data_IF_260427462180
#
_entry.id   IF_260427462180
#
_cell.length_a   1.000
_cell.length_b   1.000
_cell.length_c   1.000
_cell.angle_alpha   90.00
_cell.angle_beta   90.00
_cell.angle_gamma   90.00
#
_symmetry.space_group_name_H-M   'P 1'
#
loop_
_entity.id
_entity.type
_entity.pdbx_description
1 polymer ?
#
# COMPACT_ATOMS: atom_id res chain seq x y z
N UNK A 1 -24.36 9.74 -4.02
CA UNK A 1 -23.75 10.35 -5.49
C UNK A 1 -24.25 9.50 -6.59
N UNK A 2 -24.32 10.30 -7.79
CA UNK A 2 -24.59 9.51 -8.98
C UNK A 2 -24.67 7.85 -9.37
N UNK A 3 -23.91 7.88 -8.87
CA UNK A 3 -22.90 6.46 -9.28
C UNK A 3 -22.79 5.77 -8.46
N UNK A 4 -23.64 5.91 -7.03
CA UNK A 4 -23.11 5.08 -6.04
C UNK A 4 -24.16 3.75 -6.31
N UNK A 5 -24.85 3.42 -7.24
CA UNK A 5 -25.67 2.46 -7.44
C UNK A 5 -25.30 1.65 -8.71
N UNK A 6 -24.64 2.49 -9.43
CA UNK A 6 -24.27 1.53 -10.82
C UNK A 6 -23.30 0.37 -10.63
N UNK A 7 -24.09 -0.61 -11.43
CA UNK A 7 -23.62 -2.32 -10.97
C UNK A 7 -21.99 -2.59 -11.49
N UNK A 8 -21.42 -1.45 -12.03
CA UNK A 8 -20.16 -1.86 -12.64
C UNK A 8 -19.23 -0.94 -11.57
N UNK A 9 -19.22 0.16 -10.92
CA UNK A 9 -19.16 1.31 -10.30
C UNK A 9 -18.42 0.93 -9.03
N UNK A 10 -17.46 1.03 -8.30
CA UNK A 10 -17.50 1.22 -6.67
C UNK A 10 -16.17 1.92 -6.47
N UNK A 11 -16.40 2.14 -5.02
CA UNK A 11 -15.16 3.08 -4.45
C UNK A 11 -14.23 1.50 -3.43
N UNK A 12 -13.20 2.12 -3.91
CA UNK A 12 -11.98 1.72 -3.48
C UNK A 12 -10.64 2.80 -3.40
N UNK A 13 -10.20 2.92 -1.89
CA UNK A 13 -9.18 3.65 -1.84
C UNK A 13 -9.65 5.07 -1.82
N UNK A 14 -11.33 5.14 -1.10
CA UNK A 14 -11.58 6.71 -1.64
C UNK A 14 -11.51 7.69 -3.07
N UNK A 15 -11.57 5.84 -4.50
CA UNK A 15 -11.73 6.74 -5.48
C UNK A 15 -12.74 5.86 -5.99
N UNK A 16 -13.43 6.71 -6.78
CA UNK A 16 -14.24 5.90 -7.64
C UNK A 16 -13.81 4.96 -8.90
N UNK A 17 -13.89 3.80 -9.68
CA UNK A 17 -13.55 2.91 -10.33
C UNK A 17 -14.92 2.02 -11.11
N UNK A 18 -14.64 2.43 -12.14
CA UNK A 18 -15.81 1.34 -13.02
C UNK A 18 -14.63 -0.06 -13.42
N UNK A 19 -15.31 -1.05 -13.96
CA UNK A 19 -14.63 -2.44 -14.56
C UNK A 19 -15.88 -2.59 -14.77
N UNK A 20 -15.27 -3.28 -16.36
CA UNK A 20 -16.14 -4.43 -16.85
C UNK A 20 -17.50 -5.34 -16.53
N UNK A 21 -16.63 -5.84 -15.26
CA UNK A 21 -17.11 -7.00 -15.07
C UNK A 21 -18.29 -6.19 -13.58
N UNK A 22 -18.94 -7.17 -13.03
CA UNK A 22 -20.03 -6.68 -12.06
C UNK A 22 -19.60 -6.39 -10.79
N UNK A 23 -20.11 -5.04 -10.41
CA UNK A 23 -19.24 -4.55 -8.67
C UNK A 23 -18.94 -5.51 -7.87
N UNK A 24 -19.44 -6.82 -7.48
CA UNK A 24 -19.66 -7.99 -6.58
C UNK A 24 -18.30 -8.86 -6.85
N UNK A 25 -18.41 -9.09 -8.28
CA UNK A 25 -17.15 -9.74 -8.38
C UNK A 25 -15.51 -9.17 -8.66
N UNK A 26 -15.73 -7.48 -8.93
CA UNK A 26 -14.95 -7.07 -8.96
C UNK A 26 -14.67 -6.84 -7.85
N UNK A 27 -15.08 -6.40 -6.71
CA UNK A 27 -14.79 -6.16 -5.61
C UNK A 27 -14.38 -7.06 -4.49
N UNK A 28 -14.46 -8.63 -4.80
CA UNK A 28 -14.32 -9.72 -4.31
C UNK A 28 -12.70 -10.36 -4.87
N UNK A 29 -13.03 -9.63 -5.81
CA UNK A 29 -11.23 -10.23 -7.12
C UNK A 29 -10.68 -9.59 -6.68
N UNK A 30 -10.49 -8.16 -5.96
CA UNK A 30 -9.52 -6.72 -5.58
C UNK A 30 -9.29 -7.46 -4.25
N UNK A 31 -10.69 -7.52 -2.99
CA UNK A 31 -10.37 -8.36 -1.69
C UNK A 31 -9.39 -9.61 -1.76
N UNK A 32 -9.63 -10.26 -2.48
CA UNK A 32 -8.95 -11.81 -2.52
C UNK A 32 -7.39 -11.04 -3.12
N UNK A 33 -6.64 -10.25 -4.27
CA UNK A 33 -5.73 -10.17 -4.51
C UNK A 33 -5.03 -8.86 -3.24
N UNK A 34 -5.63 -8.03 -2.16
CA UNK A 34 -5.26 -7.64 -1.32
C UNK A 34 -4.90 -8.40 -0.23
N UNK A 35 -5.51 -9.81 0.00
CA UNK A 35 -5.10 -10.83 1.01
C UNK A 35 -4.47 -11.56 0.44
N UNK A 36 -4.34 -11.56 -0.78
CA UNK A 36 -2.71 -12.42 -0.81
C UNK A 36 -1.72 -11.85 -0.91
N UNK A 37 -2.12 -10.41 -1.06
CA UNK A 37 -1.11 -9.22 -1.21
C UNK A 37 -0.19 -9.36 0.48
N UNK A 38 -1.37 -8.94 0.98
CA UNK A 38 -0.60 -8.74 2.44
C UNK A 38 -0.61 -10.30 3.03
N UNK A 39 -0.55 -11.11 2.94
CA UNK A 39 -0.34 -12.63 3.37
C UNK A 39 1.37 -12.38 2.82
N UNK A 40 1.56 -12.14 1.85
CA UNK A 40 2.78 -12.38 0.89
C UNK A 40 3.86 -10.82 0.97
N UNK A 41 2.98 -9.75 1.57
CA UNK A 41 3.64 -8.45 1.59
C UNK A 41 4.38 -8.05 3.85
N UNK A 42 4.34 -9.45 4.03
CA UNK A 42 5.35 -10.02 5.34
C UNK A 42 6.40 -9.15 5.55
N UNK A 43 7.06 -9.77 4.14
CA UNK A 43 8.36 -8.90 3.97
C UNK A 43 8.93 -7.56 4.55
N UNK A 44 7.75 -7.16 4.17
CA UNK A 44 7.95 -5.27 4.81
C UNK A 44 8.41 -4.76 6.06
N UNK A 45 8.65 -5.75 6.67
CA UNK A 45 8.92 -5.11 8.29
C UNK A 45 10.40 -5.32 8.44
N UNK A 46 10.75 -5.03 7.12
CA UNK A 46 12.52 -4.48 7.64
C UNK A 46 12.89 -3.46 8.15
N UNK A 47 11.71 -2.57 7.63
CA UNK A 47 11.86 -0.92 8.54
C UNK A 47 11.41 -1.15 9.97
N UNK A 48 11.00 -1.93 10.32
CA UNK A 48 10.52 -2.40 11.93
C UNK A 48 11.55 -3.04 12.46
N UNK A 49 12.05 -3.80 11.67
CA UNK A 49 13.63 -4.53 12.54
C UNK A 49 14.75 -3.61 12.49
N UNK A 50 14.64 -2.69 11.77
CA UNK A 50 15.85 -1.48 11.59
C UNK A 50 15.39 -0.74 12.87
N UNK A 51 14.42 -0.33 12.82
CA UNK A 51 14.10 1.46 13.92
C UNK A 51 14.25 0.25 15.38
N UNK A 52 13.67 -1.42 15.66
CA UNK A 52 13.86 -1.20 16.98
C UNK A 52 15.36 -2.46 17.02
N UNK A 53 16.23 -2.26 16.08
CA UNK A 53 17.74 -2.55 16.03
C UNK A 53 18.12 -1.24 17.05
N UNK A 54 18.10 -0.32 16.09
CA UNK A 54 18.68 1.26 15.98
C UNK A 54 18.40 1.71 17.49
N UNK A 55 16.83 1.15 18.39
CA UNK A 55 16.56 2.07 19.48
C UNK A 55 17.45 1.09 20.44
N UNK A 56 17.22 -0.52 20.14
CA UNK A 56 18.04 -1.64 20.88
C UNK A 56 20.01 -0.63 20.50
N UNK A 57 20.16 -0.85 19.70
CA UNK A 57 21.75 -0.02 19.53
C UNK A 57 22.18 1.03 20.23
N UNK A 58 21.30 1.76 20.69
CA UNK A 58 21.53 3.48 21.20
C UNK A 58 20.83 3.01 22.73
N UNK A 59 20.10 2.09 23.31
CA UNK A 59 19.98 2.31 24.56
C UNK A 59 21.47 1.32 25.26
N UNK A 60 21.73 0.65 24.78
CA UNK A 60 22.83 -0.22 24.73
C UNK A 60 23.74 0.56 24.60
N UNK A 61 24.07 1.29 24.08
CA UNK A 61 25.65 2.58 24.20
C UNK A 61 25.32 3.50 25.54
N UNK A 62 23.78 4.10 25.28
CA UNK A 62 23.87 4.67 27.09
C UNK A 62 23.87 3.99 27.96
N UNK A 63 23.42 2.96 28.14
CA UNK A 63 23.68 2.03 29.46
C UNK A 63 25.03 1.58 29.48
N UNK A 64 25.76 1.49 28.51
CA UNK A 64 27.60 1.40 28.66
C UNK A 64 28.24 2.18 29.07
N UNK A 65 27.78 3.29 28.48
CA UNK A 65 28.75 4.84 28.68
C UNK A 65 28.47 5.31 30.14
N UNK A 66 26.84 5.00 30.64
CA UNK A 66 26.18 5.14 31.60
C UNK A 66 26.86 4.65 33.28
N UNK A 67 27.28 3.39 32.86
CA UNK A 67 27.79 2.16 33.35
C UNK A 67 29.14 3.01 34.04
N UNK A 68 29.84 2.78 33.12
CA UNK A 68 31.34 3.41 32.96
C UNK A 68 31.98 4.96 32.87
N UNK A 69 30.69 5.35 33.55
CA UNK A 69 30.77 6.86 33.69
C UNK A 69 31.42 7.60 33.08
N UNK A 70 30.96 7.52 31.95
CA UNK A 70 31.55 8.30 30.58
C UNK A 70 31.35 9.74 30.58
N UNK A 71 32.12 10.23 30.00
CA UNK A 71 31.87 12.18 30.04
C UNK A 71 30.70 12.25 28.94
N UNK A 72 29.49 13.13 29.11
CA UNK A 72 28.87 13.61 27.66
C UNK A 72 29.22 13.31 26.88
N UNK A 73 30.18 14.31 26.44
CA UNK A 73 30.93 14.39 25.23
C UNK A 73 31.38 13.08 24.16
N UNK A 74 31.77 12.11 24.86
CA UNK A 74 31.68 10.99 24.36
C UNK A 74 30.49 10.23 23.47
N UNK A 75 29.26 10.33 24.27
CA UNK A 75 27.78 9.87 23.57
C UNK A 75 27.78 10.61 22.87
N UNK A 76 27.84 11.82 21.87
CA UNK A 76 27.67 12.70 20.60
C UNK A 76 28.38 11.74 19.47
N UNK A 77 29.54 10.93 19.94
CA UNK A 77 30.40 10.61 18.59
C UNK A 77 29.74 8.99 19.16
N UNK A 78 29.15 8.10 20.33
CA UNK A 78 28.94 7.21 20.67
C UNK A 78 27.70 6.67 20.11
N UNK A 79 26.32 7.70 20.30
CA UNK A 79 25.15 7.56 20.20
C UNK A 79 24.92 6.95 18.52
N UNK A 80 25.38 8.16 17.78
CA UNK A 80 25.39 7.70 16.42
C UNK A 80 25.97 6.45 16.16
N UNK A 81 26.74 5.69 16.11
CA UNK A 81 27.71 4.79 16.26
C UNK A 81 26.75 3.45 16.65
N UNK A 82 26.16 3.72 17.70
CA UNK A 82 25.20 2.70 18.48
C UNK A 82 23.89 2.27 17.83
N UNK A 83 23.50 3.42 17.65
CA UNK A 83 22.60 3.54 16.12
C UNK A 83 22.68 2.96 15.36
N UNK A 84 23.66 3.18 14.37
CA UNK A 84 24.00 2.26 12.98
C UNK A 84 23.88 1.01 13.20
N UNK A 85 25.57 0.67 14.23
CA UNK A 85 25.19 -0.48 14.65
C UNK A 85 24.27 -1.22 14.71
N UNK A 86 23.45 -1.12 15.67
CA UNK A 86 22.50 -1.80 16.62
C UNK A 86 21.50 -1.72 15.10
N UNK A 87 21.30 -0.66 14.16
CA UNK A 87 20.74 -0.81 12.99
C UNK A 87 20.66 -2.27 12.38
N UNK A 88 21.90 -1.95 11.57
CA UNK A 88 22.39 -2.95 10.82
C UNK A 88 22.34 -4.27 11.23
N UNK A 89 22.69 -4.85 12.52
CA UNK A 89 22.22 -5.85 13.35
C UNK A 89 20.53 -6.24 13.15
N UNK A 90 19.98 -5.39 13.86
CA UNK A 90 18.15 -6.12 13.33
C UNK A 90 17.93 -6.18 12.11
N UNK A 91 18.86 -5.14 10.95
CA UNK A 91 17.78 -5.56 9.37
C UNK A 91 19.07 -7.49 9.16
N UNK A 92 20.33 -7.44 9.90
CA UNK A 92 20.63 -8.21 9.62
C UNK A 92 19.79 -9.77 10.34
N UNK A 93 19.56 -9.66 11.40
CA UNK A 93 18.63 -10.48 12.24
C UNK A 93 17.05 -11.30 11.23
N UNK A 94 16.72 -10.09 11.05
CA UNK A 94 15.39 -9.79 10.31
C UNK A 94 15.66 -10.70 9.03
N UNK A 95 16.63 -10.56 8.31
CA UNK A 95 17.36 -10.82 7.24
C UNK A 95 17.54 -12.86 7.34
N UNK A 96 17.88 -12.77 8.36
CA UNK A 96 18.03 -14.58 9.12
C UNK A 96 16.82 -15.07 9.23
N UNK A 97 16.30 -14.41 10.04
CA UNK A 97 14.72 -14.77 10.25
C UNK A 97 13.73 -15.06 9.45
N UNK A 98 13.78 -13.97 8.37
CA UNK A 98 12.97 -13.61 7.37
C UNK A 98 13.24 -13.58 6.22
N UNK A 99 14.50 -13.82 6.13
CA UNK A 99 15.12 -13.49 4.43
C UNK A 99 14.81 -14.89 3.95
N UNK A 100 14.60 -16.37 4.47
CA UNK A 100 14.28 -17.08 3.78
C UNK A 100 12.84 -17.01 2.97
N UNK A 101 11.95 -16.58 3.80
CA UNK A 101 10.45 -16.68 3.25
C UNK A 101 10.20 -15.42 2.30
N UNK A 102 11.62 -14.34 2.47
CA UNK A 102 11.50 -13.30 1.19
C UNK A 102 11.98 -14.07 -0.73
N UNK A 103 12.37 -14.62 -0.85
CA UNK A 103 12.62 -15.67 -1.93
C UNK A 103 12.05 -16.72 -1.85
N UNK A 104 11.24 -16.94 -1.36
CA UNK A 104 10.04 -18.32 -1.16
C UNK A 104 9.11 -17.43 -2.88
N UNK A 105 9.00 -18.15 -3.69
CA UNK A 105 8.40 -17.84 -5.30
C UNK A 105 7.05 -17.91 -4.33
N UNK A 106 5.72 -17.14 -3.92
CA UNK A 106 4.39 -17.59 -3.98
C UNK A 106 3.82 -18.76 -4.66
N UNK A 107 3.35 -19.59 -3.02
CA UNK A 107 2.85 -20.92 -3.71
C UNK A 107 1.96 -21.49 -3.75
N UNK A 108 1.30 -19.98 -4.23
CA UNK A 108 -0.23 -19.59 -4.78
C UNK A 108 0.14 -18.92 -6.04
N UNK A 109 -0.18 -18.73 -7.16
CA UNK A 109 -0.62 -17.68 -8.11
C UNK A 109 -1.08 -16.59 -7.21
N UNK A 110 -0.49 -15.21 -7.99
CA UNK A 110 -1.73 -13.82 -7.76
C UNK A 110 -2.76 -14.07 -8.01
N UNK A 111 -3.84 -13.34 -7.47
CA UNK A 111 -5.38 -13.84 -8.34
C UNK A 111 -5.78 -12.62 -9.21
N UNK A 112 -5.91 -12.98 -9.90
CA UNK A 112 -6.22 -12.23 -11.07
C UNK A 112 -6.98 -11.30 -10.55
N UNK A 113 -7.25 -9.91 -11.43
CA UNK A 113 -8.38 -8.88 -11.57
C UNK A 113 -8.73 -8.43 -12.72
N UNK A 114 -9.89 -8.08 -12.60
CA UNK A 114 -10.42 -7.30 -14.02
C UNK A 114 -10.14 -5.89 -14.24
N UNK A 115 -9.99 -5.46 -15.22
CA UNK A 115 -9.52 -4.07 -15.54
C UNK A 115 -10.20 -3.06 -14.58
N UNK A 116 -9.27 -2.26 -14.32
CA UNK A 116 -10.08 -0.84 -13.59
C UNK A 116 -9.66 0.23 -14.51
N UNK A 117 -10.92 0.87 -14.59
CA UNK A 117 -10.37 2.76 -15.15
C UNK A 117 -11.39 3.30 -14.13
N UNK A 118 -10.00 4.20 -13.61
CA UNK A 118 -10.72 5.63 -12.39
C UNK A 118 -11.48 6.29 -12.76
N UNK A 119 -12.35 6.72 -12.37
CA UNK A 119 -13.40 7.58 -12.75
C UNK A 119 -13.11 8.94 -11.81
N UNK A 120 -12.53 9.90 -13.00
CA UNK A 120 -12.62 10.99 -12.31
C UNK A 120 -13.58 11.97 -11.66
N UNK A 121 -13.17 12.96 -10.61
CA UNK A 121 -14.27 13.58 -9.66
C UNK A 121 -15.13 14.48 -10.87
N UNK A 122 -14.48 15.39 -11.75
CA UNK A 122 -14.78 15.66 -12.53
C UNK A 122 -15.98 15.47 -13.12
N UNK A 123 -15.76 13.79 -13.72
CA UNK A 123 -16.48 13.30 -14.55
C UNK A 123 -17.72 12.71 -14.25
N UNK A 124 -17.37 12.36 -12.56
CA UNK A 124 -18.76 11.53 -11.86
C UNK A 124 -20.02 12.76 -11.30
N UNK A 125 -19.95 14.07 -11.75
CA UNK A 125 -20.79 15.06 -11.74
C UNK A 125 -21.79 14.88 -12.67
N UNK A 126 -21.83 14.41 -13.51
CA UNK A 126 -22.06 14.24 -15.52
C UNK A 126 -22.60 13.04 -15.97
N UNK A 127 -21.90 11.89 -15.16
CA UNK A 127 -22.67 10.66 -15.19
C UNK A 127 -23.78 10.05 -13.92
N UNK A 128 -24.71 9.34 -14.50
CA UNK A 128 -25.70 8.45 -13.57
C UNK A 128 -25.47 6.82 -13.77
N UNK A 129 -26.32 6.41 -12.85
CA UNK A 129 -26.47 4.38 -12.38
C UNK A 129 -26.79 4.16 -14.26
N UNK A 130 -27.49 5.42 -15.05
CA UNK A 130 -28.23 4.61 -16.53
C UNK A 130 -26.85 4.70 -17.54
N UNK A 131 -25.77 5.03 -16.89
CA UNK A 131 -24.31 5.40 -18.38
C UNK A 131 -24.23 4.09 -18.09
N UNK A 132 -23.37 4.16 -19.99
CA UNK A 132 -23.23 2.66 -20.05
C UNK A 132 -21.79 2.59 -19.81
N UNK A 133 -21.37 0.90 -19.26
CA UNK A 133 -19.57 0.77 -18.88
C UNK A 133 -19.24 1.15 -19.88
N UNK A 134 -18.85 1.41 -21.19
CA UNK A 134 -18.25 1.46 -22.08
C UNK A 134 -17.68 2.59 -22.12
N UNK A 135 -18.55 3.71 -21.87
CA UNK A 135 -18.83 4.91 -21.97
C UNK A 135 -17.88 5.67 -20.61
N UNK A 136 -18.48 5.10 -19.78
CA UNK A 136 -17.72 4.92 -18.19
C UNK A 136 -16.45 5.18 -18.48
N UNK A 137 -15.74 4.18 -18.75
CA UNK A 137 -14.54 3.71 -19.38
C UNK A 137 -13.89 4.25 -20.48
N UNK A 138 -13.95 4.87 -21.61
CA UNK A 138 -13.70 5.28 -22.84
C UNK A 138 -13.60 7.26 -22.08
N UNK A 139 -14.71 7.50 -21.33
CA UNK A 139 -14.46 8.89 -20.73
C UNK A 139 -13.76 8.90 -19.54
N UNK A 140 -13.33 7.92 -18.64
CA UNK A 140 -12.42 8.16 -17.85
C UNK A 140 -11.07 7.87 -18.45
N UNK A 141 -11.32 6.61 -19.39
CA UNK A 141 -9.57 6.88 -20.06
C UNK A 141 -9.56 8.57 -21.39
N UNK A 142 -10.23 8.90 -21.38
CA UNK A 142 -9.98 10.52 -22.30
C UNK A 142 -9.67 11.57 -21.33
N UNK A 143 -10.49 11.37 -20.07
CA UNK A 143 -10.72 12.42 -18.97
C UNK A 143 -11.75 13.58 -19.00
N UNK A 144 -12.76 13.20 -20.00
CA UNK A 144 -13.96 13.77 -20.59
C UNK A 144 -14.81 13.42 -20.63
N UNK A 145 -16.01 13.97 -20.83
CA UNK A 145 -17.22 14.00 -21.33
C UNK A 145 -17.47 14.64 -22.29
N UNK A 146 -18.27 14.12 -23.35
CA UNK A 146 -18.87 14.61 -24.63
C UNK A 146 -19.87 15.42 -24.18
N UNK A 147 -20.18 16.97 -24.95
CA UNK A 147 -20.87 17.68 -24.57
C UNK A 147 -22.22 16.89 -24.94
N UNK A 148 -22.58 16.24 -26.09
CA UNK A 148 -24.26 15.64 -26.62
C UNK A 148 -24.41 14.84 -25.52
N UNK A 149 -23.18 14.28 -24.48
CA UNK A 149 -23.92 12.80 -24.19
C UNK A 149 -24.09 13.43 -22.69
N UNK A 150 -24.23 14.46 -22.14
CA UNK A 150 -24.69 15.20 -21.14
C UNK A 150 -26.28 14.86 -21.09
N UNK A 151 -26.09 14.29 -20.19
CA UNK A 151 -27.36 13.70 -19.81
C UNK A 151 -28.55 14.54 -19.73
N UNK A 152 -29.98 14.21 -20.54
CA UNK A 152 -30.97 15.37 -21.12
C UNK A 152 -31.80 15.12 -19.94
N UNK A 153 -31.83 16.51 -19.20
CA UNK A 153 -32.70 16.95 -18.19
C UNK A 153 -33.97 16.84 -18.26
#
# INVERSE_FOLDING_TARGET
>A
MALDNHPHVFRFEGRLWVSPEPREIAQDAFAAQRRWDAGQLRSQHWTLALALGAVAGTAATLGLGTLAGLPPVFYLILLPIGFGVGAVIGARVNRRILGSRLTDVPTTPRPETPTLTRIPSAMAKYVDDSTPVSDLISWSEQGFVPKDERIPR
#
